data_IF_646627690501
#
_entry.id   IF_646627690501
#
_cell.length_a   1.000
_cell.length_b   1.000
_cell.length_c   1.000
_cell.angle_alpha   90.00
_cell.angle_beta   90.00
_cell.angle_gamma   90.00
#
_symmetry.space_group_name_H-M   'P 1'
#
loop_
_entity.id
_entity.type
_entity.pdbx_description
1 polymer ?
#
# COMPACT_ATOMS: atom_id res chain seq x y z
N UNK A 1 1.12 -16.20 11.71
CA UNK A 1 0.21 -16.80 13.02
C UNK A 1 -0.65 -16.78 13.32
N UNK A 2 -1.61 -16.01 12.59
CA UNK A 2 -2.98 -15.38 13.60
C UNK A 2 -4.13 -16.31 12.85
N UNK A 3 -4.06 -16.83 12.17
CA UNK A 3 -5.44 -17.51 11.26
C UNK A 3 -5.40 -18.73 11.92
N UNK A 4 -4.80 -19.62 11.91
CA UNK A 4 -4.21 -21.17 12.12
C UNK A 4 -4.86 -20.97 13.76
N UNK A 5 -4.53 -19.86 14.75
CA UNK A 5 -5.08 -20.09 16.12
C UNK A 5 -6.42 -19.88 16.34
N UNK A 6 -7.25 -19.57 14.90
CA UNK A 6 -8.67 -19.15 15.02
C UNK A 6 -9.34 -20.32 14.39
N UNK A 7 -8.37 -21.22 14.31
CA UNK A 7 -9.00 -22.48 13.44
C UNK A 7 -10.31 -21.63 11.88
N UNK A 8 -9.29 -20.86 11.56
CA UNK A 8 -9.23 -20.16 9.81
C UNK A 8 -8.75 -20.78 8.87
N UNK A 9 -8.82 -21.35 7.60
CA UNK A 9 -8.53 -21.94 6.96
C UNK A 9 -7.98 -20.60 5.85
N UNK A 10 -6.44 -20.25 5.83
CA UNK A 10 -6.09 -19.31 4.67
C UNK A 10 -6.27 -19.85 3.59
N UNK A 11 -7.01 -19.21 3.12
CA UNK A 11 -7.00 -18.62 1.30
C UNK A 11 -6.55 -18.18 0.79
N UNK A 12 -6.34 -18.31 -0.77
CA UNK A 12 -5.24 -17.75 -1.89
C UNK A 12 -5.97 -18.17 -3.46
N UNK A 13 -5.83 -17.58 -4.10
CA UNK A 13 -5.54 -17.46 -5.60
C UNK A 13 -5.45 -19.07 -6.34
N UNK A 14 -4.09 -19.83 -5.10
CA UNK A 14 -3.80 -21.21 -5.56
C UNK A 14 -3.04 -21.79 -4.53
N UNK A 15 -3.61 -23.17 -4.48
CA UNK A 15 -2.93 -23.72 -3.21
C UNK A 15 -1.15 -24.25 -3.12
N UNK A 16 -0.45 -22.69 -3.22
CA UNK A 16 1.25 -22.24 -3.05
C UNK A 16 0.96 -21.45 -1.91
N UNK A 17 1.79 -22.05 -0.77
CA UNK A 17 2.15 -21.65 0.32
C UNK A 17 3.26 -20.00 -0.06
N UNK A 18 3.22 -19.50 0.77
CA UNK A 18 3.63 -18.04 0.98
C UNK A 18 5.29 -18.58 1.34
N UNK A 19 5.95 -19.46 2.13
CA UNK A 19 7.43 -19.59 2.19
C UNK A 19 7.61 -21.43 2.21
N UNK A 20 8.53 -21.42 1.70
CA UNK A 20 8.89 -23.11 1.93
C UNK A 20 8.66 -24.08 3.37
N UNK A 21 7.72 -24.63 3.41
CA UNK A 21 7.61 -25.27 4.51
C UNK A 21 6.18 -24.94 5.56
N UNK A 22 5.65 -24.00 5.33
CA UNK A 22 4.21 -23.03 5.24
C UNK A 22 3.43 -23.70 5.25
N UNK A 23 2.16 -23.16 5.65
CA UNK A 23 0.60 -24.14 5.63
C UNK A 23 0.70 -23.57 4.10
N UNK A 24 -0.08 -24.98 3.70
CA UNK A 24 -0.77 -24.44 2.06
C UNK A 24 -2.04 -24.30 2.18
N UNK A 25 -2.39 -22.95 1.43
CA UNK A 25 -3.79 -22.24 1.22
C UNK A 25 -5.20 -23.07 0.41
N UNK A 26 -5.88 -23.20 0.94
CA UNK A 26 -7.49 -23.57 0.17
C UNK A 26 -7.35 -22.51 -0.66
N UNK A 27 -7.64 -22.86 -2.27
CA UNK A 27 -8.05 -22.08 -3.39
C UNK A 27 -9.82 -21.81 -3.08
N UNK A 28 -9.59 -20.75 -3.10
CA UNK A 28 -11.25 -19.85 -3.64
C UNK A 28 -12.20 -19.98 -4.38
N UNK A 29 -12.84 -20.68 -4.54
CA UNK A 29 -13.74 -21.16 -5.23
C UNK A 29 -14.60 -19.54 -5.93
N UNK A 30 -15.50 -19.38 -6.62
CA UNK A 30 -16.44 -18.72 -7.41
C UNK A 30 -16.77 -17.99 -6.51
N UNK A 31 -17.79 -18.39 -5.87
CA UNK A 31 -18.80 -18.04 -4.94
C UNK A 31 -18.23 -17.38 -3.57
N UNK A 32 -16.67 -17.54 -3.43
CA UNK A 32 -16.03 -16.78 -2.39
C UNK A 32 -15.03 -15.80 -3.17
N UNK A 33 -14.35 -15.54 -4.08
CA UNK A 33 -14.20 -14.76 -4.87
C UNK A 33 -15.34 -13.41 -5.03
N UNK A 34 -16.71 -14.44 -5.50
CA UNK A 34 -17.46 -13.31 -5.63
C UNK A 34 -17.92 -12.60 -4.23
N UNK A 35 -18.12 -13.21 -3.11
CA UNK A 35 -17.94 -12.95 -1.55
C UNK A 35 -17.00 -12.02 -1.24
N UNK A 36 -15.89 -12.18 -1.26
CA UNK A 36 -14.62 -11.29 -0.97
C UNK A 36 -15.46 -9.74 -1.61
N UNK A 37 -15.18 -9.66 -3.02
CA UNK A 37 -15.65 -8.64 -3.85
C UNK A 37 -16.59 -7.66 -2.98
N UNK A 38 -17.71 -8.42 -2.47
CA UNK A 38 -18.88 -8.13 -1.82
C UNK A 38 -18.57 -7.36 -0.48
N UNK A 39 -17.86 -7.96 0.49
CA UNK A 39 -17.27 -8.10 1.73
C UNK A 39 -16.05 -6.87 1.33
N UNK A 40 -15.01 -5.97 0.09
CA UNK A 40 -14.69 -5.19 0.19
C UNK A 40 -15.36 -3.85 0.14
N UNK A 41 -16.54 -3.82 -0.86
CA UNK A 41 -17.57 -2.85 -0.97
C UNK A 41 -18.24 -2.92 0.80
N UNK A 42 -18.87 -3.58 1.32
CA UNK A 42 -19.27 -3.16 2.54
C UNK A 42 -18.28 -3.14 3.49
N UNK A 43 -16.68 -3.17 3.70
CA UNK A 43 -15.77 -2.68 4.42
C UNK A 43 -15.47 -0.95 4.06
N UNK A 44 -15.83 -0.61 3.01
CA UNK A 44 -15.66 0.48 2.25
C UNK A 44 -17.03 1.16 2.70
N UNK A 45 -18.43 0.72 3.17
CA UNK A 45 -19.18 1.54 3.49
C UNK A 45 -19.25 1.81 5.13
N UNK A 46 -18.67 0.78 5.56
CA UNK A 46 -18.44 0.95 7.14
C UNK A 46 -17.28 1.67 7.38
N UNK A 47 -16.34 1.89 6.83
CA UNK A 47 -14.83 3.20 6.69
C UNK A 47 -15.64 4.53 6.69
N UNK A 48 -16.66 4.59 5.24
CA UNK A 48 -17.36 6.19 5.54
C UNK A 48 -17.88 6.43 6.75
N UNK A 49 -18.65 5.35 7.37
CA UNK A 49 -19.72 5.66 8.31
C UNK A 49 -18.85 5.74 9.26
N UNK A 50 -17.89 5.27 9.73
CA UNK A 50 -17.17 5.39 10.83
C UNK A 50 -16.59 6.85 10.91
N UNK A 51 -16.28 7.67 9.52
CA UNK A 51 -16.06 9.09 9.25
C UNK A 51 -14.74 9.19 8.58
N UNK A 52 -14.21 7.87 8.03
CA UNK A 52 -13.10 8.27 7.14
C UNK A 52 -13.33 9.10 5.83
N UNK A 53 -12.68 9.87 5.58
CA UNK A 53 -12.35 10.52 4.58
C UNK A 53 -13.04 9.66 3.28
N UNK A 54 -12.00 8.75 2.79
CA UNK A 54 -12.05 7.66 1.72
C UNK A 54 -11.46 6.49 2.23
N UNK A 55 -10.87 4.95 1.46
CA UNK A 55 -10.86 3.97 1.74
C UNK A 55 -9.63 3.72 0.56
N UNK A 56 -8.52 3.12 0.70
CA UNK A 56 -7.45 2.70 -0.32
C UNK A 56 -7.46 1.11 0.08
N UNK A 57 -7.60 0.99 -1.46
CA UNK A 57 -7.50 -0.61 -1.93
C UNK A 57 -6.30 -1.50 -1.67
N UNK A 58 -5.80 -2.10 -0.70
CA UNK A 58 -4.51 -2.82 -0.77
C UNK A 58 -4.33 -4.00 -1.77
N UNK A 59 -4.00 -3.29 -2.92
CA UNK A 59 -3.10 -4.36 -3.97
C UNK A 59 -1.42 -4.49 -3.92
N UNK A 60 -1.06 -4.86 -3.31
CA UNK A 60 0.48 -4.34 -2.48
C UNK A 60 0.66 -5.52 -1.54
N UNK A 61 2.12 -5.98 -1.76
CA UNK A 61 2.91 -6.62 -0.54
C UNK A 61 2.33 -7.97 -0.67
N UNK A 62 2.22 -8.71 -1.27
CA UNK A 62 1.69 -9.98 -1.41
C UNK A 62 0.47 -10.53 -0.52
N UNK A 63 -0.94 -9.80 -0.42
CA UNK A 63 -1.62 -9.61 0.20
C UNK A 63 -2.41 -10.19 -1.19
N UNK A 64 -3.90 -10.67 -0.26
CA UNK A 64 -4.96 -11.53 -1.74
C UNK A 64 -4.89 -10.55 -2.26
N UNK A 65 -5.18 -9.54 -2.99
CA UNK A 65 -5.42 -8.89 -4.45
C UNK A 65 -3.87 -8.75 -5.03
N UNK A 66 -3.06 -8.52 -4.30
CA UNK A 66 -1.58 -8.61 -5.74
C UNK A 66 -1.34 -10.48 -5.53
N UNK A 67 -1.51 -11.08 -4.70
CA UNK A 67 -1.29 -13.22 -5.42
C UNK A 67 -2.09 -13.33 -6.02
N UNK A 68 -3.50 -12.58 -6.15
CA UNK A 68 -4.57 -12.53 -7.64
C UNK A 68 -3.80 -12.23 -9.30
N UNK A 69 -2.96 -10.87 -8.86
CA UNK A 69 -2.30 -10.35 -9.68
C UNK A 69 -0.80 -10.80 -10.21
N UNK A 70 -0.38 -11.71 -9.38
CA UNK A 70 0.89 -12.19 -9.74
C UNK A 70 0.96 -13.38 -10.50
N UNK A 71 1.60 -13.85 -11.67
CA UNK A 71 1.82 -15.14 -12.07
C UNK A 71 2.24 -16.18 -11.32
N UNK A 72 3.18 -15.96 -9.89
CA UNK A 72 3.89 -16.94 -9.17
C UNK A 72 3.12 -17.51 -8.72
N UNK A 73 1.98 -16.84 -7.70
CA UNK A 73 0.75 -16.96 -7.09
C UNK A 73 -0.68 -17.49 -7.39
N UNK A 74 -0.82 -16.96 -8.78
CA UNK A 74 -1.75 -17.06 -9.14
C UNK A 74 -1.96 -18.20 -10.81
N UNK A 75 -1.67 -19.76 -10.21
CA UNK A 75 -1.52 -20.67 -11.10
C UNK A 75 -3.09 -21.75 -11.71
N UNK A 76 -4.08 -20.47 -11.46
CA UNK A 76 -5.85 -20.62 -12.09
C UNK A 76 -5.59 -21.09 -13.63
N UNK A 77 -6.52 -21.50 -13.80
CA UNK A 77 -7.01 -21.82 -15.27
C UNK A 77 -8.67 -21.79 -15.59
N UNK A 78 -8.87 -20.76 -14.60
CA UNK A 78 -10.72 -20.34 -15.21
C UNK A 78 -10.45 -18.74 -15.38
N UNK A 79 -11.32 -18.06 -15.28
CA UNK A 79 -11.76 -16.79 -15.42
C UNK A 79 -10.79 -15.75 -14.76
N UNK A 80 -10.04 -16.51 -13.78
CA UNK A 80 -9.60 -15.41 -13.11
C UNK A 80 -7.82 -15.79 -12.70
N UNK A 81 -7.27 -16.74 -13.55
CA UNK A 81 -5.97 -16.41 -14.02
C UNK A 81 -5.68 -17.11 -15.47
N UNK A 82 -4.33 -17.44 -15.62
CA UNK A 82 -3.40 -17.97 -16.97
C UNK A 82 -3.52 -17.10 -17.90
N UNK A 83 -3.58 -15.40 -17.92
CA UNK A 83 -3.20 -14.18 -18.49
C UNK A 83 -3.46 -13.39 -17.61
N UNK A 84 -2.90 -12.06 -18.39
CA UNK A 84 -2.54 -10.97 -17.74
C UNK A 84 -3.87 -10.18 -17.72
N UNK A 85 -5.10 -10.52 -18.45
CA UNK A 85 -6.42 -10.15 -17.98
C UNK A 85 -7.10 -10.16 -17.24
N UNK A 86 -6.92 -11.81 -17.10
CA UNK A 86 -7.77 -12.91 -16.09
C UNK A 86 -6.95 -12.26 -14.64
N UNK A 87 -5.83 -12.25 -14.47
CA UNK A 87 -5.05 -12.08 -13.23
C UNK A 87 -5.29 -10.71 -12.66
N UNK A 88 -5.74 -9.76 -13.51
CA UNK A 88 -5.82 -8.53 -12.94
C UNK A 88 -7.48 -8.35 -12.85
N UNK A 89 -8.63 -9.29 -12.92
CA UNK A 89 -9.63 -9.24 -13.32
C UNK A 89 -10.33 -9.24 -11.35
N UNK A 90 -9.64 -10.21 -10.97
CA UNK A 90 -9.99 -9.73 -9.39
C UNK A 90 -9.12 -8.19 -8.31
N UNK A 91 -8.73 -7.77 -8.83
CA UNK A 91 -8.19 -6.40 -7.97
C UNK A 91 -9.14 -5.59 -8.96
N UNK A 92 -9.60 -5.61 -10.17
CA UNK A 92 -10.08 -4.64 -10.93
C UNK A 92 -11.75 -4.57 -10.29
N UNK A 93 -12.06 -6.11 -10.49
CA UNK A 93 -13.96 -6.14 -9.34
C UNK A 93 -13.96 -5.54 -8.01
N UNK A 94 -12.65 -5.65 -7.60
CA UNK A 94 -12.88 -5.05 -6.04
C UNK A 94 -12.67 -3.69 -5.96
N UNK A 95 -12.24 -3.01 -6.92
CA UNK A 95 -12.19 -1.70 -7.22
C UNK A 95 -13.48 -0.94 -7.43
N UNK A 96 -14.05 -1.46 -8.69
CA UNK A 96 -15.19 -1.36 -8.75
C UNK A 96 -16.19 -1.76 -7.96
N UNK A 97 -16.40 -2.40 -7.23
CA UNK A 97 -17.31 -2.46 -6.11
C UNK A 97 -17.14 -1.71 -5.34
N UNK A 98 -16.04 -1.13 -4.78
CA UNK A 98 -15.74 -0.26 -3.87
C UNK A 98 -15.97 1.15 -4.78
N UNK A 99 -15.57 1.44 -5.60
CA UNK A 99 -16.01 3.00 -6.15
C UNK A 99 -17.54 2.62 -6.19
N UNK A 100 -18.27 1.83 -6.46
CA UNK A 100 -19.86 1.43 -6.94
C UNK A 100 -20.31 2.08 -5.24
N UNK A 101 -19.46 1.76 -4.07
CA UNK A 101 -19.82 1.48 -2.81
C UNK A 101 -20.33 3.00 -2.07
N UNK A 102 -18.65 3.98 -2.48
CA UNK A 102 -18.43 4.79 -1.66
C UNK A 102 -18.25 6.20 -3.00
N UNK A 103 -17.91 5.96 -3.87
CA UNK A 103 -17.78 7.46 -4.78
C UNK A 103 -16.42 7.36 -5.78
N UNK A 104 -15.72 7.14 -6.81
CA UNK A 104 -14.60 7.28 -6.92
C UNK A 104 -13.65 8.17 -6.40
N UNK A 105 -13.69 9.70 -6.04
CA UNK A 105 -13.36 10.27 -5.68
C UNK A 105 -12.74 10.03 -4.02
N UNK A 106 -13.54 9.00 -3.01
CA UNK A 106 -13.23 8.32 -2.01
C UNK A 106 -12.22 7.06 -2.26
N UNK A 107 -11.93 6.95 -3.57
CA UNK A 107 -11.33 5.69 -3.32
C UNK A 107 -9.27 5.77 -4.15
N UNK A 108 -8.64 5.04 -3.30
CA UNK A 108 -7.24 4.89 -3.89
C UNK A 108 -7.04 3.58 -3.89
N UNK A 109 -5.72 3.09 -4.49
CA UNK A 109 -5.12 1.80 -4.68
C UNK A 109 -3.76 1.77 -4.61
N UNK A 110 -3.11 0.88 -3.22
CA UNK A 110 -1.36 0.89 -3.49
C UNK A 110 -1.28 -0.38 -3.89
N UNK A 111 -0.53 -0.17 -4.50
CA UNK A 111 0.34 -1.41 -5.22
C UNK A 111 1.74 -1.62 -5.17
N UNK A 112 2.46 -2.55 -5.39
CA UNK A 112 4.14 -2.58 -5.12
C UNK A 112 5.00 -3.93 -6.50
N UNK A 113 4.66 -3.14 -7.53
CA UNK A 113 5.43 -3.99 -8.27
C UNK A 113 6.41 -4.41 -8.15
N UNK A 114 7.33 -3.89 -7.02
CA UNK A 114 8.96 -4.77 -7.21
C UNK A 114 8.99 -5.96 -5.82
N UNK A 115 7.69 -5.92 -5.00
CA UNK A 115 7.73 -6.50 -4.00
C UNK A 115 8.25 -7.60 -4.17
N UNK A 116 9.67 -8.32 -3.50
CA UNK A 116 10.06 -9.50 -3.49
C UNK A 116 9.61 -10.61 -2.30
N UNK A 117 8.83 -10.05 -1.49
CA UNK A 117 8.34 -10.70 0.29
C UNK A 117 7.55 -12.15 -0.77
N UNK A 118 7.47 -13.37 0.13
CA UNK A 118 6.77 -14.44 -0.23
C UNK A 118 7.37 -15.32 -1.58
N UNK A 119 8.19 -15.28 -1.92
CA UNK A 119 8.41 -15.81 -3.55
C UNK A 119 8.19 -14.95 -4.91
N UNK A 120 7.50 -13.74 -4.29
CA UNK A 120 7.05 -13.14 -5.70
C UNK A 120 7.41 -12.14 -5.94
N UNK A 121 7.30 -11.50 -7.39
CA UNK A 121 8.27 -10.50 -8.05
C UNK A 121 9.49 -11.83 -9.04
N UNK A 122 9.29 -12.94 -9.29
CA UNK A 122 10.14 -13.90 -10.11
C UNK A 122 10.07 -13.70 -11.25
N UNK A 123 8.79 -12.84 -11.54
CA UNK A 123 8.70 -12.50 -13.47
C UNK A 123 8.75 -10.88 -13.41
N UNK A 124 9.14 -10.63 -14.54
CA UNK A 124 9.17 -9.13 -14.76
C UNK A 124 7.79 -8.73 -14.73
N UNK A 125 7.63 -7.38 -13.85
CA UNK A 125 5.97 -6.92 -13.92
C UNK A 125 5.83 -6.08 -14.63
N UNK A 126 6.47 -5.51 -15.70
CA UNK A 126 5.98 -4.85 -16.25
C UNK A 126 4.82 -4.47 -17.15
N UNK A 127 4.67 -5.99 -17.86
CA UNK A 127 3.59 -5.99 -18.58
C UNK A 127 1.87 -6.08 -17.72
N UNK A 128 2.06 -6.89 -16.56
CA UNK A 128 1.22 -6.95 -15.92
C UNK A 128 0.37 -5.86 -14.84
N UNK A 129 1.62 -5.24 -14.54
CA UNK A 129 1.31 -3.88 -14.03
C UNK A 129 0.80 -2.51 -15.36
N UNK A 130 1.78 -2.50 -15.81
CA UNK A 130 1.21 -1.58 -16.82
C UNK A 130 -0.65 -1.79 -17.68
N UNK A 131 -1.05 -3.17 -17.73
CA UNK A 131 -2.10 -3.31 -18.11
C UNK A 131 -3.02 -3.19 -16.85
N UNK A 132 -2.88 -3.58 -15.46
CA UNK A 132 -3.66 -3.33 -14.57
C UNK A 132 -3.95 -1.76 -14.24
N UNK A 133 -2.70 -0.69 -14.33
CA UNK A 133 -3.07 0.58 -14.16
C UNK A 133 -3.77 0.89 -15.57
N UNK A 134 -3.33 0.94 -16.48
CA UNK A 134 -4.37 1.45 -17.82
C UNK A 134 -5.74 1.08 -17.80
N UNK A 135 -6.62 -0.36 -16.62
CA UNK A 135 -7.40 -0.88 -16.74
C UNK A 135 -7.96 0.32 -15.21
N UNK A 136 -7.43 0.44 -14.46
CA UNK A 136 -7.76 0.88 -13.20
C UNK A 136 -7.65 2.56 -13.47
N UNK A 137 -7.21 3.14 -14.30
CA UNK A 137 -7.22 4.76 -15.01
C UNK A 137 -9.13 4.93 -15.02
N UNK A 138 -9.54 4.32 -16.40
CA UNK A 138 -11.16 4.09 -16.64
C UNK A 138 -12.36 4.46 -15.06
N UNK A 139 -11.20 4.24 -13.85
CA UNK A 139 -12.43 4.57 -12.64
C UNK A 139 -12.26 5.72 -11.69
N UNK A 140 -11.35 6.71 -12.50
CA UNK A 140 -11.29 8.03 -12.18
C UNK A 140 -10.76 8.24 -10.82
N UNK A 141 -10.14 7.27 -9.76
CA UNK A 141 -10.03 7.16 -8.92
C UNK A 141 -9.33 8.06 -8.07
N UNK A 142 -9.61 8.54 -6.67
CA UNK A 142 -8.73 10.11 -5.50
C UNK A 142 -7.22 9.87 -6.30
N UNK A 143 -6.52 8.96 -6.39
CA UNK A 143 -4.97 8.69 -6.49
C UNK A 143 -4.85 7.17 -6.60
N UNK A 144 -3.39 6.96 -7.48
CA UNK A 144 -2.68 6.09 -7.42
C UNK A 144 -1.55 6.06 -6.59
N UNK A 145 -1.34 4.67 -5.33
CA UNK A 145 -0.29 4.59 -4.19
C UNK A 145 0.96 3.89 -5.22
N UNK A 146 1.81 4.11 -5.38
CA UNK A 146 2.90 3.05 -5.80
C UNK A 146 4.28 2.95 -4.40
N UNK A 147 4.48 1.94 -4.73
CA UNK A 147 5.76 1.28 -3.47
C UNK A 147 7.02 1.11 -4.48
N UNK A 148 7.85 2.02 -4.52
CA UNK A 148 9.04 1.99 -5.35
C UNK A 148 10.04 0.68 -4.80
N UNK A 149 10.88 0.51 -5.61
CA UNK A 149 11.98 -0.51 -5.76
C UNK A 149 12.85 -0.18 -4.71
N UNK A 150 13.03 -1.23 -3.36
CA UNK A 150 14.10 -0.85 -2.78
C UNK A 150 15.66 -0.85 -3.48
N UNK A 151 15.96 0.46 -3.54
CA UNK A 151 18.09 0.60 -3.42
C UNK A 151 18.91 -0.32 -2.25
N UNK A 152 19.03 -1.35 -3.14
CA UNK A 152 20.02 -2.01 -1.59
C UNK A 152 21.53 -1.70 -2.34
N UNK A 153 21.81 -0.90 -3.38
CA UNK A 153 23.24 -0.64 -3.56
C UNK A 153 24.08 -1.71 -4.56
N UNK A 154 23.08 -2.66 -4.55
CA UNK A 154 23.36 -3.87 -5.42
C UNK A 154 23.92 -3.48 -7.38
N UNK A 155 22.68 -2.68 -7.50
CA UNK A 155 22.11 -2.40 -8.57
C UNK A 155 23.12 -1.20 -8.85
N UNK A 156 23.27 -0.64 -9.97
CA UNK A 156 23.21 0.42 -10.68
C UNK A 156 21.92 1.58 -10.67
N UNK A 157 21.17 0.76 -11.35
CA UNK A 157 20.07 1.83 -11.50
C UNK A 157 18.60 1.03 -10.21
N UNK A 158 17.75 2.22 -9.84
CA UNK A 158 16.79 1.75 -9.69
C UNK A 158 15.67 0.93 -9.82
N UNK A 159 15.11 -0.01 -9.47
CA UNK A 159 13.43 -0.30 -10.29
C UNK A 159 12.96 0.27 -9.80
N UNK A 160 12.01 1.46 -10.70
CA UNK A 160 11.61 2.35 -10.66
C UNK A 160 10.17 2.55 -11.24
N UNK A 161 9.16 2.58 -10.15
CA UNK A 161 7.35 2.70 -11.10
C UNK A 161 7.20 3.59 -11.64
N UNK A 162 8.36 4.30 -12.27
CA UNK A 162 8.32 5.76 -13.35
C UNK A 162 7.34 5.39 -14.34
N UNK A 163 6.77 4.30 -15.18
CA UNK A 163 6.54 3.70 -16.24
C UNK A 163 4.70 3.64 -15.76
N UNK A 164 4.58 3.18 -14.57
CA UNK A 164 3.36 2.88 -14.13
C UNK A 164 2.54 4.45 -13.81
N UNK A 165 3.51 5.79 -13.14
CA UNK A 165 2.72 6.53 -13.15
C UNK A 165 2.74 7.52 -14.72
N UNK A 166 3.32 7.08 -15.82
CA UNK A 166 3.22 7.75 -17.13
C UNK A 166 1.92 7.10 -17.46
N UNK A 167 1.65 5.89 -17.61
CA UNK A 167 0.34 5.52 -17.79
C UNK A 167 -0.83 6.32 -16.95
N UNK A 168 -0.70 6.29 -15.57
CA UNK A 168 -1.85 6.77 -14.77
C UNK A 168 -1.71 8.41 -15.32
N UNK A 169 -0.91 9.18 -15.37
CA UNK A 169 -0.93 10.18 -16.08
C UNK A 169 -0.55 11.98 -14.94
N UNK A 170 -0.86 12.65 -15.46
CA UNK A 170 -0.95 14.01 -14.49
C UNK A 170 -1.92 14.50 -13.86
N UNK A 171 -3.24 13.87 -14.25
CA UNK A 171 -4.62 14.62 -13.90
C UNK A 171 -4.58 14.38 -12.31
N UNK A 172 -4.37 13.24 -11.98
CA UNK A 172 -4.91 12.87 -10.37
C UNK A 172 -3.84 12.23 -9.46
N UNK A 173 -3.82 12.61 -8.36
CA UNK A 173 -2.71 12.62 -7.76
C UNK A 173 -2.18 11.58 -7.94
N UNK A 174 -0.65 11.29 -7.69
CA UNK A 174 0.67 9.93 -7.17
C UNK A 174 1.24 10.04 -6.08
N UNK A 175 0.54 9.10 -5.09
CA UNK A 175 1.75 9.12 -4.14
C UNK A 175 2.66 7.93 -4.24
N UNK A 176 4.23 8.33 -3.73
CA UNK A 176 5.30 7.26 -4.10
C UNK A 176 5.76 7.43 -1.94
N UNK A 177 5.93 5.50 -2.42
CA UNK A 177 6.36 5.33 -1.12
C UNK A 177 7.69 4.28 -1.60
N UNK A 178 8.61 4.07 -0.65
CA UNK A 178 10.03 3.29 -0.46
C UNK A 178 10.81 4.16 -0.14
N UNK A 179 11.15 3.84 1.17
CA UNK A 179 12.36 3.91 1.47
C UNK A 179 12.58 5.92 1.65
N UNK A 180 11.99 6.93 1.58
CA UNK A 180 12.64 8.09 1.44
C UNK A 180 12.64 8.69 3.04
N UNK A 181 13.44 9.53 2.88
CA UNK A 181 14.34 10.05 4.06
C UNK A 181 13.97 11.96 3.63
N UNK A 182 14.43 12.92 4.36
CA UNK A 182 13.73 14.56 4.31
C UNK A 182 14.39 14.76 2.82
N UNK A 183 15.78 14.66 2.34
CA UNK A 183 16.30 14.60 0.81
C UNK A 183 16.09 13.96 0.15
N UNK A 184 15.79 12.94 -0.63
CA UNK A 184 15.44 11.90 -0.98
C UNK A 184 13.89 12.01 -1.73
N UNK A 185 13.11 12.59 -0.52
CA UNK A 185 11.52 13.30 -0.56
C UNK A 185 11.69 14.38 -2.02
N UNK A 186 12.65 15.25 -0.88
CA UNK A 186 12.57 16.39 -2.29
C UNK A 186 12.97 16.06 -3.59
N UNK A 187 14.54 15.40 -4.28
CA UNK A 187 14.41 14.83 -5.33
C UNK A 187 13.72 14.05 -5.99
N UNK A 188 12.79 13.05 -5.28
CA UNK A 188 11.39 12.41 -6.22
C UNK A 188 10.63 13.46 -6.58
N UNK A 189 10.26 14.59 -5.56
CA UNK A 189 9.67 15.52 -6.19
C UNK A 189 9.98 16.15 -7.44
N UNK A 190 11.04 16.63 -7.38
CA UNK A 190 12.07 17.01 -8.57
C UNK A 190 11.85 16.27 -10.39
N UNK A 191 12.28 14.70 -9.68
CA UNK A 191 12.37 13.88 -10.60
C UNK A 191 10.59 13.49 -11.06
N UNK A 192 9.87 13.58 -10.31
CA UNK A 192 8.84 13.45 -11.20
C UNK A 192 7.39 14.96 -11.43
N UNK A 193 8.78 15.67 -11.64
CA UNK A 193 7.72 17.30 -12.11
C UNK A 193 6.95 17.37 -13.39
N UNK A 194 5.85 18.41 -12.97
CA UNK A 194 4.41 18.17 -13.57
C UNK A 194 3.67 16.97 -13.15
N UNK A 195 4.06 16.07 -12.04
CA UNK A 195 3.13 15.11 -11.77
C UNK A 195 2.65 15.96 -10.29
N UNK A 196 1.61 14.91 -9.99
CA UNK A 196 0.92 15.77 -8.87
C UNK A 196 1.55 14.83 -7.41
N UNK A 197 2.62 14.88 -7.78
CA UNK A 197 3.21 13.84 -6.27
C UNK A 197 2.89 14.33 -4.76
N UNK A 198 2.51 13.04 -4.19
CA UNK A 198 2.74 12.92 -2.54
C UNK A 198 3.72 12.17 -2.13
N UNK A 199 4.75 12.92 -1.17
CA UNK A 199 5.74 11.38 -0.88
C UNK A 199 5.20 11.15 0.18
N UNK A 200 4.95 9.60 0.56
CA UNK A 200 4.58 8.76 2.11
C UNK A 200 5.64 8.24 2.36
N UNK A 201 5.28 8.65 4.12
CA UNK A 201 6.76 8.17 5.14
C UNK A 201 5.80 7.42 6.14
N UNK A 202 6.38 6.14 5.99
CA UNK A 202 6.01 5.19 6.96
C UNK A 202 6.81 4.83 8.18
N UNK A 203 8.32 4.30 8.22
CA UNK A 203 9.24 3.99 9.32
C UNK A 203 9.05 5.85 10.27
N UNK A 204 9.41 6.88 9.63
CA UNK A 204 10.01 7.99 9.99
C UNK A 204 8.28 8.32 10.82
N UNK A 205 7.37 8.15 9.98
CA UNK A 205 5.97 8.85 10.87
C UNK A 205 5.89 8.14 12.29
N UNK A 206 6.09 6.68 12.91
CA UNK A 206 6.02 6.03 13.81
C UNK A 206 6.82 6.95 14.90
N UNK A 207 7.87 7.03 14.50
CA UNK A 207 9.60 7.78 15.50
C UNK A 207 9.06 9.74 15.36
N UNK A 208 8.19 10.13 14.80
CA UNK A 208 8.30 11.78 14.68
C UNK A 208 6.44 11.90 14.73
N UNK A 209 5.89 12.07 15.40
CA UNK A 209 4.64 12.60 15.39
C UNK A 209 4.36 14.24 14.53
N UNK A 210 5.20 14.70 14.51
CA UNK A 210 5.76 16.29 14.12
C UNK A 210 6.08 16.13 12.87
N UNK A 211 6.47 14.97 12.50
CA UNK A 211 7.11 14.36 11.22
C UNK A 211 7.10 16.02 9.89
N UNK A 212 5.92 16.37 9.45
CA UNK A 212 6.05 17.56 8.58
C UNK A 212 6.49 18.59 8.71
N UNK A 213 6.27 19.29 10.41
CA UNK A 213 6.81 20.37 10.57
C UNK A 213 8.21 19.97 10.70
N UNK A 214 8.85 19.24 11.32
CA UNK A 214 10.24 18.67 11.00
C UNK A 214 11.21 18.84 9.88
N UNK A 215 10.29 18.01 8.67
CA UNK A 215 10.69 18.32 7.06
C UNK A 215 11.04 19.75 7.20
N UNK A 216 9.71 20.28 7.33
CA UNK A 216 9.78 21.65 6.65
C UNK A 216 10.61 22.55 7.20
N UNK A 217 10.92 22.49 8.75
CA UNK A 217 11.99 23.46 9.27
C UNK A 217 13.48 23.15 9.38
N UNK A 218 13.85 21.94 8.64
CA UNK A 218 14.64 21.52 8.89
C UNK A 218 15.42 20.71 10.01
N UNK A 219 14.84 19.94 10.58
CA UNK A 219 14.69 19.74 12.03
C UNK A 219 15.01 17.74 11.47
N UNK A 220 16.13 17.58 12.97
CA UNK A 220 16.77 16.07 12.96
C UNK A 220 15.14 15.35 13.09
N UNK A 221 15.12 14.30 12.28
CA UNK A 221 14.55 13.19 12.76
C UNK A 221 14.73 12.18 14.25
N UNK A 222 13.81 11.90 14.65
CA UNK A 222 14.14 10.80 15.73
C UNK A 222 14.49 9.29 15.23
N UNK A 223 15.69 8.51 15.46
CA UNK A 223 15.00 7.55 15.18
C UNK A 223 14.44 6.77 15.55
N UNK A 224 13.78 5.55 14.36
CA UNK A 224 12.90 4.81 14.36
C UNK A 224 13.36 3.44 15.18
N UNK A 225 12.82 3.03 16.11
CA UNK A 225 13.41 1.63 17.10
C UNK A 225 12.42 0.41 15.70
N UNK A 226 12.74 -0.60 15.05
CA UNK A 226 12.40 -1.85 14.23
C UNK A 226 11.35 -2.38 15.11
N UNK A 227 12.39 -2.91 16.50
CA UNK A 227 11.91 -3.85 17.61
C UNK A 227 10.57 -3.62 18.02
N UNK A 228 9.51 -2.29 18.34
CA UNK A 228 8.71 -2.38 18.65
C UNK A 228 7.58 -1.90 17.51
N UNK A 229 8.14 -2.07 16.59
CA UNK A 229 7.00 -1.72 15.16
C UNK A 229 5.55 -3.07 15.63
N UNK A 230 6.07 -4.10 15.93
CA UNK A 230 4.94 -4.92 16.02
C UNK A 230 4.16 -5.66 17.46
N UNK A 231 5.08 -4.70 18.69
CA UNK A 231 4.54 -5.28 19.60
C UNK A 231 3.14 -5.02 20.24
N UNK A 232 2.26 -6.08 20.42
CA UNK A 232 0.61 -5.65 19.88
C UNK A 232 0.08 -5.08 21.80
N UNK A 233 -0.45 -4.31 21.71
CA UNK A 233 -1.06 -3.70 23.12
C UNK A 233 0.05 -2.94 24.01
N UNK A 234 1.40 -2.63 23.25
CA UNK A 234 2.18 -2.27 24.07
C UNK A 234 2.14 -0.37 23.58
N UNK A 235 2.90 0.40 24.78
CA UNK A 235 2.58 1.77 24.19
C UNK A 235 4.00 2.45 24.01
N UNK A 236 5.23 1.42 24.13
CA UNK A 236 6.57 1.88 24.13
C UNK A 236 6.76 1.48 22.51
N UNK A 237 7.70 2.83 21.71
CA UNK A 237 8.06 2.92 20.51
C UNK A 237 6.06 3.06 19.76
N UNK A 238 4.80 3.42 20.49
CA UNK A 238 4.02 3.47 19.93
C UNK A 238 3.20 4.81 19.91
N UNK A 239 3.07 5.58 21.32
CA UNK A 239 2.16 6.83 21.41
C UNK A 239 3.29 7.42 22.44
N UNK A 240 4.53 6.99 22.83
CA UNK A 240 5.28 7.73 23.53
C UNK A 240 6.60 8.36 22.80
N UNK A 241 6.49 8.55 21.68
CA UNK A 241 7.40 9.34 20.89
C UNK A 241 7.16 10.95 20.79
N UNK A 242 8.13 11.24 21.50
CA UNK A 242 8.08 12.67 21.70
C UNK A 242 8.11 13.55 20.45
N UNK A 243 7.12 15.43 20.56
CA UNK A 243 7.09 15.90 19.38
C UNK A 243 8.60 16.62 19.69
N UNK A 244 8.90 17.37 18.76
CA UNK A 244 9.95 18.44 18.88
C UNK A 244 9.48 19.58 20.15
N UNK A 245 11.12 20.32 20.53
CA UNK A 245 10.48 21.47 21.30
C UNK A 245 10.14 22.34 20.37
N UNK A 246 10.42 22.59 19.12
CA UNK A 246 10.08 23.67 17.78
C UNK A 246 8.68 23.62 17.94
N UNK A 247 8.01 22.33 17.78
CA UNK A 247 6.26 22.31 17.24
C UNK A 247 5.99 22.24 18.46
N UNK A 248 6.55 21.80 19.81
CA UNK A 248 5.46 22.22 21.06
C UNK A 248 5.70 23.57 21.02
N UNK A 249 6.53 24.55 21.15
CA UNK A 249 6.45 25.56 20.97
C UNK A 249 6.16 26.79 20.00
N UNK A 250 5.71 25.99 18.63
CA UNK A 250 4.69 26.46 17.72
C UNK A 250 3.14 26.73 18.38
N UNK A 251 2.84 27.37 17.42
CA UNK A 251 1.03 27.97 17.32
C UNK A 251 0.55 26.74 16.87
N UNK A 252 1.12 25.71 16.10
CA UNK A 252 0.56 24.79 15.59
C UNK A 252 -0.05 23.00 16.21
N UNK A 253 1.06 23.14 17.43
CA UNK A 253 0.99 22.14 18.40
C UNK A 253 -0.54 22.23 19.10
N UNK A 254 -1.20 21.16 18.83
CA UNK A 254 -2.92 21.01 19.38
C UNK A 254 -2.33 21.15 20.98
N UNK A 255 -3.53 22.15 21.78
CA UNK A 255 -3.35 22.37 23.29
C UNK A 255 -3.16 21.36 24.18
N UNK A 256 -4.27 20.14 23.65
CA UNK A 256 -4.21 18.61 24.26
C UNK A 256 -2.69 17.94 24.57
N UNK A 257 -1.73 18.56 23.53
CA UNK A 257 -0.21 17.90 23.60
C UNK A 257 0.63 19.25 24.48
N UNK A 258 0.13 20.37 24.16
CA UNK A 258 1.13 20.97 25.29
C UNK A 258 0.48 20.61 26.32
N UNK A 259 -0.34 20.12 26.91
CA UNK A 259 -0.87 20.04 28.39
C UNK A 259 0.12 18.85 29.02
N UNK A 260 0.98 18.21 28.23
CA UNK A 260 1.28 16.88 28.64
C UNK A 260 3.22 16.85 28.35
N UNK A 261 3.60 17.92 27.96
CA UNK A 261 4.84 18.02 28.10
C UNK A 261 5.69 19.09 28.85
#
# INVERSE_FOLDING_TARGET
>A
EGAESEGQTVKAPSAIAAAPGGPVPEVLTEEEIQQYIRDYAQAARNAIEAGFDGVEVHNANGYLPHQFLEEVSNQRNDHWGGSVEKRSRFGIAVVKAVVEAVGAERVGIRLSPYFKGYGLNAVDPTEQFSYFVRELKKFDLAYLHLVEGRYDGAKEERDSVRFLAEIWGKEKPLLLAGGFDAESAKEVVKEYEGFKVVVVFGRHFIANPDLVFRIREGLALTPYNRKTFYNAMEEEGYNDYPFSKEFLASGEAPLEIKSKA
#
